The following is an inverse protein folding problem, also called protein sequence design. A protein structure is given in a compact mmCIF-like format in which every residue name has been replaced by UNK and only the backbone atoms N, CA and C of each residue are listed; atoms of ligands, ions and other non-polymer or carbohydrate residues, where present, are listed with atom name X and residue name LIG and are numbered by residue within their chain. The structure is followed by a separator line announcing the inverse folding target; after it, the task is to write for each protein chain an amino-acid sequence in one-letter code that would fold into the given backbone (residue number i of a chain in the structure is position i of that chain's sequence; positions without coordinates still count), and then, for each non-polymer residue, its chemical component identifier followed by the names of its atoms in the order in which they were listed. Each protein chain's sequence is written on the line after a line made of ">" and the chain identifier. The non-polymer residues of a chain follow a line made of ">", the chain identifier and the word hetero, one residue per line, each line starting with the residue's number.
data_IF_341495429593
#
_entry.id   IF_341495429593
#
_cell.length_a   1.000
_cell.length_b   1.000
_cell.length_c   1.000
_cell.angle_alpha   90.00
_cell.angle_beta   90.00
_cell.angle_gamma   90.00
#
_symmetry.space_group_name_H-M   'P 1'
#
loop_
_entity.id
_entity.type
_entity.pdbx_description
1 polymer ?
#
# COMPACT_ATOMS: atom_id res chain seq x y z
N UNK A 1 23.93 -9.08 18.10
CA UNK A 1 23.08 -8.57 18.94
C UNK A 1 22.54 -7.57 17.52
N UNK A 2 21.91 -8.45 16.38
CA UNK A 2 21.12 -7.82 15.56
C UNK A 2 20.01 -7.17 15.51
N UNK A 3 19.42 -5.86 15.52
CA UNK A 3 17.97 -5.34 16.03
C UNK A 3 17.15 -5.57 14.89
N UNK A 4 16.19 -5.97 15.90
CA UNK A 4 15.02 -7.21 15.63
C UNK A 4 14.25 -6.44 14.64
N UNK A 5 14.30 -4.91 13.92
CA UNK A 5 13.53 -4.10 13.56
C UNK A 5 14.03 -4.08 11.62
N UNK A 6 15.10 -4.28 11.22
CA UNK A 6 15.26 -4.35 10.35
C UNK A 6 15.01 -5.37 9.84
N UNK A 7 13.93 -5.48 8.77
CA UNK A 7 13.83 -6.70 7.53
C UNK A 7 15.10 -6.64 6.92
N UNK A 8 15.74 -7.90 6.31
CA UNK A 8 16.65 -8.08 5.68
C UNK A 8 16.49 -7.29 4.56
N UNK A 9 17.23 -6.41 3.58
CA UNK A 9 16.68 -6.45 2.30
C UNK A 9 16.24 -7.09 1.49
N UNK A 10 15.09 -6.73 1.23
CA UNK A 10 13.78 -8.29 0.74
C UNK A 10 15.00 -9.04 -0.71
N UNK A 11 14.73 -9.52 -0.34
CA UNK A 11 15.07 -10.25 -1.97
C UNK A 11 14.19 -10.45 -2.45
N UNK A 12 14.79 -9.77 -3.69
CA UNK A 12 13.67 -9.55 -4.84
C UNK A 12 13.51 -10.34 -5.89
N UNK A 13 14.08 -11.63 -5.44
CA UNK A 13 14.13 -13.53 -5.75
C UNK A 13 12.74 -13.93 -5.65
N UNK A 14 12.13 -13.23 -4.71
CA UNK A 14 9.95 -13.20 -4.57
C UNK A 14 9.50 -12.05 -4.91
N UNK A 15 9.48 -11.38 -5.87
CA UNK A 15 9.14 -10.43 -5.79
C UNK A 15 7.34 -10.15 -5.69
N UNK A 16 6.82 -11.44 -6.02
CA UNK A 16 5.43 -11.79 -5.51
C UNK A 16 5.12 -11.88 -3.72
N UNK A 17 5.91 -12.42 -2.99
CA UNK A 17 6.34 -12.40 -1.73
C UNK A 17 6.20 -10.88 -1.30
N UNK A 18 7.07 -10.06 -2.34
CA UNK A 18 7.73 -8.43 -1.60
C UNK A 18 6.33 -7.92 -1.69
N UNK A 19 5.57 -7.86 -2.82
CA UNK A 19 3.71 -7.21 -2.86
C UNK A 19 3.06 -7.65 -1.74
N UNK A 20 3.62 -9.18 -1.73
CA UNK A 20 2.34 -9.31 0.09
C UNK A 20 2.79 -8.92 1.19
N UNK A 21 4.33 -8.48 1.32
CA UNK A 21 4.79 -7.77 2.58
C UNK A 21 4.60 -6.66 2.86
N UNK A 22 4.15 -5.79 1.23
CA UNK A 22 3.95 -4.56 1.38
C UNK A 22 2.51 -4.23 1.76
N UNK A 23 1.34 -5.78 1.41
CA UNK A 23 0.01 -5.23 1.59
C UNK A 23 -0.17 -5.82 3.24
N UNK A 24 0.94 -6.07 3.70
CA UNK A 24 1.13 -6.45 5.45
C UNK A 24 1.45 -5.20 6.05
N UNK A 25 2.51 -4.32 5.33
CA UNK A 25 2.55 -3.04 6.14
C UNK A 25 1.68 -1.96 6.09
N UNK A 26 0.90 -2.23 4.43
CA UNK A 26 0.03 -1.33 4.05
C UNK A 26 -1.07 -1.61 5.34
N UNK A 27 -1.67 -2.49 5.84
CA UNK A 27 -2.43 -2.59 6.59
C UNK A 27 -2.19 -2.56 8.10
N UNK A 28 -0.72 -2.71 8.10
CA UNK A 28 -0.23 -1.88 9.38
C UNK A 28 -0.39 -0.35 9.98
N UNK A 29 -0.07 0.02 8.36
CA UNK A 29 -0.14 1.68 8.58
C UNK A 29 -2.09 1.85 8.70
N UNK A 30 -2.91 1.08 8.19
CA UNK A 30 -4.25 1.36 8.59
C UNK A 30 -4.69 1.08 9.90
N UNK A 31 -3.85 0.12 11.01
CA UNK A 31 -4.37 0.22 12.09
C UNK A 31 -3.71 1.14 12.79
N UNK A 32 -2.66 1.31 12.46
CA UNK A 32 -2.07 3.28 13.23
C UNK A 32 -3.24 4.58 13.04
N UNK A 33 -3.19 4.34 10.98
CA UNK A 33 -4.45 5.01 11.08
C UNK A 33 -6.03 4.98 11.59
N UNK A 34 -6.46 3.81 11.82
CA UNK A 34 -8.00 3.75 12.85
C UNK A 34 -7.65 4.03 14.45
N UNK A 35 -6.27 4.27 15.01
CA UNK A 35 -6.03 4.71 16.01
C UNK A 35 -5.90 6.02 16.56
N UNK A 36 -5.81 6.95 15.43
CA UNK A 36 -5.52 8.56 15.51
C UNK A 36 -6.62 9.43 15.47
N UNK A 37 -7.58 9.10 15.53
CA UNK A 37 -9.47 9.92 15.56
C UNK A 37 -9.91 9.97 17.35
N UNK A 38 -9.56 8.35 17.85
CA UNK A 38 -9.87 8.53 18.68
C UNK A 38 -9.15 9.23 19.99
N UNK A 39 -7.48 8.93 19.79
CA UNK A 39 -6.44 9.40 20.22
C UNK A 39 -6.61 11.33 20.28
N UNK A 40 -6.99 11.61 19.44
CA UNK A 40 -6.69 13.23 18.63
C UNK A 40 -7.82 13.18 19.13
N UNK A 41 -9.01 12.83 19.53
CA UNK A 41 -10.21 13.61 20.25
C UNK A 41 -9.76 13.77 21.69
N UNK A 42 -8.93 12.49 22.44
CA UNK A 42 -8.82 12.39 23.76
C UNK A 42 -7.51 13.51 24.46
N UNK A 43 -6.39 13.85 23.13
CA UNK A 43 -5.48 14.00 23.88
C UNK A 43 -4.90 15.22 22.91
N UNK A 44 -5.69 16.00 21.88
CA UNK A 44 -5.64 16.33 20.91
C UNK A 44 -4.46 16.21 19.94
N UNK A 45 -3.84 16.90 19.60
CA UNK A 45 -2.58 16.11 18.62
C UNK A 45 -1.35 16.67 19.19
N UNK A 46 -0.79 15.70 19.99
CA UNK A 46 0.00 15.79 20.69
C UNK A 46 1.71 15.26 19.98
N UNK A 47 2.54 14.74 20.64
CA UNK A 47 3.68 14.36 19.91
C UNK A 47 3.94 12.53 19.35
N UNK A 48 2.67 11.50 20.10
CA UNK A 48 2.69 10.38 19.99
C UNK A 48 1.89 10.88 18.60
N UNK A 49 0.55 11.41 18.22
CA UNK A 49 0.15 11.81 17.14
C UNK A 49 0.59 12.09 15.93
N UNK A 50 1.59 13.54 16.44
CA UNK A 50 2.07 13.49 15.34
C UNK A 50 3.23 13.03 14.67
N UNK A 51 3.64 11.89 15.36
CA UNK A 51 4.82 10.25 14.96
C UNK A 51 3.98 9.63 14.06
N UNK A 52 2.81 9.14 14.77
CA UNK A 52 1.81 8.41 13.98
C UNK A 52 1.56 8.75 12.53
N UNK A 53 1.55 9.94 12.65
CA UNK A 53 0.66 11.03 11.31
C UNK A 53 1.74 10.86 10.17
N UNK A 54 3.10 11.31 10.75
CA UNK A 54 4.62 11.46 9.83
C UNK A 54 4.69 9.85 9.36
N UNK A 55 4.56 9.02 9.88
CA UNK A 55 5.10 7.69 9.73
C UNK A 55 3.69 6.92 8.51
N UNK A 56 2.86 7.75 8.84
CA UNK A 56 1.90 6.79 7.88
C UNK A 56 1.96 8.10 6.49
N UNK A 57 2.34 9.18 6.37
CA UNK A 57 2.32 10.23 5.77
C UNK A 57 3.46 9.61 4.99
N UNK A 58 4.42 9.66 5.33
CA UNK A 58 5.81 9.21 4.92
C UNK A 58 5.69 7.37 3.85
N UNK A 59 4.64 6.69 4.31
CA UNK A 59 4.64 5.27 4.09
C UNK A 59 3.71 5.30 2.67
N UNK A 60 2.39 6.06 2.99
CA UNK A 60 1.61 5.62 1.85
C UNK A 60 1.99 6.96 0.75
N UNK A 61 2.86 8.11 0.70
CA UNK A 61 3.32 8.75 -0.87
C UNK A 61 4.81 8.50 -0.64
N UNK A 62 5.33 7.42 -0.80
CA UNK A 62 6.59 6.49 -0.91
C UNK A 62 6.27 5.04 -1.26
N UNK A 63 6.39 4.77 -0.20
CA UNK A 63 6.25 3.00 -0.13
C UNK A 63 4.83 2.14 -1.24
N UNK A 64 3.72 2.86 -0.70
CA UNK A 64 2.78 2.45 -1.50
C UNK A 64 2.29 3.00 -2.81
N UNK A 65 3.20 4.10 -3.07
CA UNK A 65 3.10 4.56 -4.51
C UNK A 65 3.86 3.36 -5.08
N UNK A 66 5.25 3.71 -4.55
CA UNK A 66 6.29 2.44 -5.52
C UNK A 66 5.42 0.82 -5.81
N UNK A 67 4.73 0.41 -4.95
CA UNK A 67 4.10 -0.98 -4.87
C UNK A 67 2.81 -0.80 -5.97
N UNK A 68 1.61 0.45 -6.06
CA UNK A 68 0.83 0.31 -7.24
C UNK A 68 1.59 0.34 -8.83
N UNK A 69 3.00 0.87 -8.37
CA UNK A 69 3.39 1.20 -9.73
C UNK A 69 4.39 -0.27 -10.27
N UNK A 70 5.05 -0.82 -9.39
CA UNK A 70 5.25 -2.60 -9.36
C UNK A 70 4.13 -3.05 -10.19
N UNK A 71 3.22 -3.31 -9.97
CA UNK A 71 1.81 -3.74 -10.18
C UNK A 71 1.16 -3.16 -11.66
N UNK A 72 1.10 -1.43 -11.62
CA UNK A 72 0.81 -1.20 -12.73
C UNK A 72 1.54 -1.28 -14.05
N UNK A 73 2.49 -0.87 -14.04
CA UNK A 73 4.01 -0.87 -15.09
C UNK A 73 4.67 -2.08 -15.29
N UNK A 74 4.43 -3.34 -14.65
CA UNK A 74 5.27 -4.50 -14.64
C UNK A 74 4.83 -5.55 -14.39
N UNK A 75 3.64 -6.07 -13.32
CA UNK A 75 2.79 -6.85 -13.12
C UNK A 75 2.08 -7.24 -13.83
N UNK A 76 1.14 -6.11 -14.03
CA UNK A 76 -0.29 -6.08 -14.44
C UNK A 76 0.02 -5.99 -16.54
N UNK A 77 0.91 -5.76 -17.07
CA UNK A 77 1.07 -5.97 -18.30
C UNK A 77 1.39 -7.60 -18.78
N UNK A 78 2.01 -7.89 -17.63
CA UNK A 78 2.29 -9.47 -18.15
C UNK A 78 1.40 -10.07 -18.27
N UNK A 79 0.35 -9.85 -17.46
CA UNK A 79 -1.05 -11.14 -16.91
C UNK A 79 -2.34 -10.28 -17.63
N UNK A 80 -2.31 -9.05 -18.43
CA UNK A 80 -3.51 -8.61 -18.99
C UNK A 80 -3.72 -9.18 -19.98
N UNK A 81 -3.09 -9.79 -21.05
CA UNK A 81 -2.91 -11.24 -22.03
C UNK A 81 -2.96 -12.06 -21.95
N UNK A 82 -3.06 -12.38 -20.70
CA UNK A 82 -3.07 -13.96 -20.63
C UNK A 82 -4.64 -14.85 -20.80
N UNK A 83 -5.73 -13.72 -20.12
CA UNK A 83 -7.42 -14.29 -20.36
C UNK A 83 -8.22 -13.12 -20.22
N UNK A 84 -9.37 -13.00 -20.53
CA UNK A 84 -10.20 -12.73 -20.76
C UNK A 84 -10.71 -12.18 -19.15
N UNK A 85 -10.19 -12.99 -18.13
CA UNK A 85 -10.71 -13.15 -16.47
C UNK A 85 -9.72 -12.33 -15.64
N UNK A 86 -8.12 -11.93 -16.20
CA UNK A 86 -7.33 -11.74 -15.67
C UNK A 86 -7.04 -10.02 -16.18
N UNK A 87 -7.47 -9.90 -17.34
CA UNK A 87 -8.15 -8.78 -17.89
C UNK A 87 -9.53 -7.97 -17.47
N UNK A 88 -10.16 -8.07 -16.52
CA UNK A 88 -11.47 -8.23 -15.66
C UNK A 88 -10.42 -7.31 -14.75
N UNK A 89 -9.96 -8.34 -13.75
CA UNK A 89 -9.05 -8.40 -12.23
C UNK A 89 -8.54 -6.94 -12.95
N UNK A 90 -7.19 -7.01 -13.18
CA UNK A 90 -6.48 -5.66 -13.19
C UNK A 90 -7.33 -4.50 -13.58
N UNK A 91 -8.30 -4.47 -14.60
CA UNK A 91 -9.17 -3.49 -15.03
C UNK A 91 -9.98 -3.15 -13.55
N UNK A 92 -10.49 -3.72 -12.53
CA UNK A 92 -11.06 -3.45 -11.52
C UNK A 92 -9.54 -3.04 -10.29
N UNK A 93 -8.41 -3.55 -10.19
CA UNK A 93 -7.89 -3.00 -9.50
C UNK A 93 -7.20 -1.73 -9.76
N UNK A 94 -7.00 -1.54 -11.32
CA UNK A 94 -6.44 -0.19 -11.83
C UNK A 94 -7.84 0.87 -10.91
N UNK A 95 -9.06 0.63 -10.95
CA UNK A 95 -9.92 1.58 -10.40
C UNK A 95 -9.41 2.03 -8.93
N UNK A 96 -9.68 0.59 -8.53
CA UNK A 96 -10.03 0.43 -6.89
C UNK A 96 -8.03 1.52 -6.31
N UNK A 97 -7.33 1.28 -7.55
CA UNK A 97 -6.08 2.61 -7.06
C UNK A 97 -6.05 3.86 -7.13
N UNK A 98 -6.90 4.25 -8.34
CA UNK A 98 -7.52 5.49 -8.54
C UNK A 98 -8.15 5.98 -7.33
N UNK A 99 -9.20 5.06 -7.11
CA UNK A 99 -10.22 5.40 -5.71
C UNK A 99 -8.96 5.77 -4.35
N UNK A 100 -8.30 4.93 -4.21
CA UNK A 100 -7.08 4.91 -2.70
C UNK A 100 -6.39 6.06 -3.21
N UNK A 101 -6.07 6.38 -4.40
CA UNK A 101 -5.58 7.48 -4.39
C UNK A 101 -6.24 9.43 -3.98
N UNK A 102 -7.52 9.34 -4.52
CA UNK A 102 -8.34 10.02 -3.90
C UNK A 102 -8.53 10.22 -2.96
N UNK A 103 -9.11 9.02 -2.11
CA UNK A 103 -9.10 8.71 -0.76
C UNK A 103 -7.79 9.58 0.40
N UNK A 104 -6.96 9.27 -0.18
CA UNK A 104 -5.40 9.47 0.55
C UNK A 104 -5.26 11.02 0.49
N UNK A 105 -5.41 11.73 -0.71
CA UNK A 105 -5.48 13.30 -0.97
C UNK A 105 -5.86 13.48 -0.25
N UNK A 106 -7.61 13.01 0.23
CA UNK A 106 -8.53 13.63 1.43
C UNK A 106 -7.94 13.82 2.52
N UNK A 107 -7.61 12.17 3.15
CA UNK A 107 -6.53 11.95 4.49
C UNK A 107 -5.52 13.24 4.52
N UNK A 108 -4.71 13.26 3.59
CA UNK A 108 -3.46 14.17 3.34
C UNK A 108 -3.67 15.89 3.74
N UNK A 109 -5.24 16.29 3.36
CA UNK A 109 -5.29 17.42 3.47
C UNK A 109 -5.92 17.81 4.88
N UNK A 110 -6.51 16.90 5.32
CA UNK A 110 -7.12 16.82 6.68
C UNK A 110 -5.80 16.68 7.68
N UNK A 111 -4.72 16.10 7.40
CA UNK A 111 -3.44 16.03 8.25
C UNK A 111 -2.75 16.91 8.18
N UNK A 112 -2.80 17.98 7.03
CA UNK A 112 -1.99 18.91 6.77
C UNK A 112 -2.26 19.97 7.65
N UNK A 113 -3.78 20.16 8.12
CA UNK A 113 -4.18 20.87 9.29
C UNK A 113 -4.22 20.69 10.55
N UNK A 114 -3.12 20.30 10.99
CA UNK A 114 -3.17 19.15 12.43
C UNK A 114 -3.50 19.90 13.77
N UNK A 115 -3.49 21.15 13.47
CA UNK A 115 -3.84 21.66 14.75
C UNK A 115 -5.79 21.79 15.01
N UNK A 116 -6.56 21.70 13.35
CA UNK A 116 -7.82 22.09 13.62
C UNK A 116 -8.13 19.90 13.82
N UNK A 117 -7.56 19.21 13.22
CA UNK A 117 -7.45 18.12 13.37
C UNK A 117 -8.78 17.58 14.56
N UNK A 118 -8.54 17.66 15.77
CA UNK A 118 -9.19 17.86 16.76
C UNK A 118 -11.30 17.90 16.41
N UNK A 119 -10.95 19.06 15.50
CA UNK A 119 -12.53 19.69 15.61
C UNK A 119 -12.85 19.00 13.99
N UNK A 120 -12.35 18.32 13.16
CA UNK A 120 -12.54 17.60 12.11
C UNK A 120 -14.03 16.10 12.33
N UNK A 121 -15.01 16.51 12.24
CA UNK A 121 -15.83 15.75 12.83
C UNK A 121 -15.73 14.58 11.41
N UNK A 122 -15.01 14.89 10.22
CA UNK A 122 -15.46 13.83 9.10
C UNK A 122 -14.06 13.33 9.26
N UNK A 123 -13.21 12.97 10.06
CA UNK A 123 -11.94 13.00 9.78
C UNK A 123 -11.74 10.75 10.03
N UNK A 124 -12.53 10.84 11.40
CA UNK A 124 -12.70 9.53 11.75
C UNK A 124 -12.74 9.01 10.08
N UNK A 125 -14.61 9.55 9.69
CA UNK A 125 -14.84 8.57 8.12
C UNK A 125 -14.28 8.48 7.36
N UNK A 126 -13.37 9.85 6.94
CA UNK A 126 -12.34 9.37 5.66
C UNK A 126 -11.32 8.39 6.00
N UNK A 127 -10.68 8.13 7.53
CA UNK A 127 -9.66 6.90 7.50
C UNK A 127 -11.09 5.66 7.42
N UNK A 128 -11.63 5.31 7.90
CA UNK A 128 -12.25 4.21 7.80
C UNK A 128 -12.52 3.84 6.45
N UNK A 129 -13.01 4.55 5.65
CA UNK A 129 -13.52 4.80 4.70
C UNK A 129 -11.75 4.32 3.60
N UNK A 130 -10.55 4.81 3.77
CA UNK A 130 -9.34 4.08 3.35
C UNK A 130 -9.41 3.29 3.40
N UNK A 131 -8.95 2.69 4.99
CA UNK A 131 -8.57 1.76 5.45
C UNK A 131 -9.64 0.27 5.16
N UNK A 132 -10.69 0.56 5.14
CA UNK A 132 -12.04 -0.62 4.39
C UNK A 132 -11.45 -0.38 2.95
N UNK A 133 -11.06 0.22 2.28
CA UNK A 133 -10.93 0.30 0.61
C UNK A 133 -9.45 -0.35 0.50
N UNK A 134 -8.95 -0.39 0.95
CA UNK A 134 -6.95 -0.74 1.36
C UNK A 134 -7.30 -2.45 1.59
N UNK A 135 -8.44 -2.56 2.21
CA UNK A 135 -8.23 -4.14 3.19
C UNK A 135 -8.94 -4.96 2.00
N UNK A 136 -10.13 -4.51 1.44
CA UNK A 136 -10.82 -4.85 0.20
C UNK A 136 -10.11 -5.25 -0.87
N UNK A 137 -9.22 -4.04 -1.41
CA UNK A 137 -8.50 -4.38 -2.29
C UNK A 137 -7.41 -5.37 -2.55
N UNK A 138 -6.81 -5.52 -0.89
CA UNK A 138 -5.47 -6.15 -0.54
C UNK A 138 -6.27 -7.43 -0.58
N UNK A 139 -7.36 -7.98 -0.15
CA UNK A 139 -7.99 -9.04 -0.10
C UNK A 139 -8.28 -9.97 -1.57
N UNK A 140 -8.69 -8.79 -2.13
CA UNK A 140 -8.96 -9.03 -3.41
C UNK A 140 -8.10 -9.29 -5.00
N UNK A 141 -7.01 -8.80 -4.42
CA UNK A 141 -5.73 -8.95 -5.16
C UNK A 141 -4.83 -9.82 -4.62
N UNK A 142 -4.64 -10.55 -3.69
CA UNK A 142 -4.01 -11.34 -2.99
C UNK A 142 -4.94 -12.70 -3.30
N UNK A 143 -6.17 -12.82 -3.00
CA UNK A 143 -6.82 -13.78 -3.69
C UNK A 143 -7.16 -13.95 -5.07
N UNK A 144 -7.73 -13.17 -6.01
CA UNK A 144 -7.57 -13.28 -7.71
C UNK A 144 -6.58 -13.13 -8.01
N UNK A 145 -5.50 -12.09 -8.23
CA UNK A 145 -5.11 -11.63 -8.86
C UNK A 145 -3.22 -12.52 -8.75
N UNK A 146 -2.56 -12.11 -7.50
CA UNK A 146 -1.31 -12.72 -7.02
C UNK A 146 -1.40 -14.72 -6.75
N UNK A 147 -2.44 -15.60 -6.95
CA UNK A 147 -2.69 -16.36 -6.46
C UNK A 147 -2.45 -17.11 -8.17
N UNK A 148 -2.96 -16.73 -9.28
CA UNK A 148 -3.13 -16.61 -9.93
C UNK A 148 -1.59 -16.54 -11.00
N UNK A 149 -0.87 -15.52 -10.52
CA UNK A 149 0.34 -14.87 -11.20
C UNK A 149 1.19 -15.45 -11.14
N UNK A 150 1.50 -16.69 -9.67
CA UNK A 150 2.22 -17.83 -9.22
C UNK A 150 2.41 -18.49 -10.09
N UNK A 151 1.42 -19.22 -10.76
CA UNK A 151 1.09 -20.35 -12.34
C UNK A 151 1.29 -19.78 -13.35
N UNK A 152 1.43 -18.46 -13.60
CA UNK A 152 1.30 -18.17 -14.80
C UNK A 152 2.60 -17.57 -15.24
N UNK A 153 3.24 -16.75 -14.42
CA UNK A 153 4.75 -16.15 -14.60
C UNK A 153 5.74 -17.17 -14.94
N UNK A 154 6.43 -16.79 -15.54
CA UNK A 154 7.85 -18.11 -15.79
C UNK A 154 9.01 -17.39 -14.71
N UNK A 155 9.87 -18.26 -14.48
CA UNK A 155 10.82 -18.04 -13.67
C UNK A 155 11.47 -16.18 -14.08
N UNK A 156 12.24 -16.30 -15.75
CA UNK A 156 12.47 -15.21 -15.80
C UNK A 156 11.68 -14.24 -16.26
N UNK A 157 10.14 -14.21 -16.34
CA UNK A 157 9.73 -13.17 -15.92
C UNK A 157 9.57 -12.31 -14.60
N UNK A 158 9.48 -13.20 -13.70
CA UNK A 158 9.68 -12.94 -11.91
C UNK A 158 10.86 -12.33 -11.65
N UNK A 159 12.00 -12.60 -12.05
CA UNK A 159 13.61 -12.38 -12.42
C UNK A 159 13.60 -10.89 -12.85
N UNK A 160 12.67 -10.49 -14.05
CA UNK A 160 12.56 -9.65 -14.73
C UNK A 160 11.81 -8.44 -13.86
N UNK A 161 10.75 -9.18 -12.89
CA UNK A 161 9.54 -8.22 -12.07
C UNK A 161 10.74 -8.01 -10.80
N UNK A 162 11.46 -8.55 -10.40
CA UNK A 162 12.39 -8.51 -9.07
C UNK A 162 13.51 -7.78 -9.62
N UNK A 163 14.23 -7.27 -10.60
CA UNK A 163 14.97 -6.39 -10.88
C UNK A 163 14.01 -5.20 -11.28
N UNK A 164 13.06 -5.04 -11.96
CA UNK A 164 12.54 -3.54 -11.97
C UNK A 164 12.09 -3.18 -10.67
N UNK A 165 11.50 -4.18 -9.50
CA UNK A 165 10.82 -3.59 -8.17
C UNK A 165 12.49 -2.86 -7.34
N UNK A 166 13.65 -3.26 -7.59
CA UNK A 166 14.81 -2.95 -6.99
C UNK A 166 15.12 -1.86 -7.61
N UNK A 167 15.35 -2.03 -8.78
CA UNK A 167 15.75 -0.14 -9.43
C UNK A 167 14.68 0.64 -8.75
N UNK A 168 13.59 0.64 -8.94
CA UNK A 168 12.29 1.30 -8.22
C UNK A 168 12.96 1.68 -7.22
N UNK A 169 13.19 1.00 -6.21
CA UNK A 169 13.79 1.63 -4.42
C UNK A 169 15.71 1.97 -4.81
N UNK A 170 16.24 2.10 -6.04
CA UNK A 170 17.56 2.41 -6.18
C UNK A 170 18.51 1.41 -5.27
N UNK A 171 18.07 0.41 -5.83
CA UNK A 171 19.00 -0.73 -4.98
C UNK A 171 19.65 -1.50 -6.15
N UNK A 172 20.97 -2.03 -5.74
CA UNK A 172 21.43 -2.77 -6.87
C UNK A 172 21.23 -3.97 -6.91
N UNK A 173 20.82 -4.90 -7.90
CA UNK A 173 20.52 -6.49 -8.44
C UNK A 173 21.70 -7.24 -8.75
#
# INVERSE_FOLDING_TARGET
>A
MSDPLVPEIPDFDDPLGILRACHERMLAHCDILQKLPPHIKENGVDDEARSAIGKVVNYFSTSAVHHHQDEEQDLFPLLTHQSLKLAEIIHRLKQEHNELVGLWEQLQQDMRKASALAENTDFASHVDRFCNAYQEHIEYENSELLGMAQHILSQRQLEDLGRSMARRRGLPR
#
